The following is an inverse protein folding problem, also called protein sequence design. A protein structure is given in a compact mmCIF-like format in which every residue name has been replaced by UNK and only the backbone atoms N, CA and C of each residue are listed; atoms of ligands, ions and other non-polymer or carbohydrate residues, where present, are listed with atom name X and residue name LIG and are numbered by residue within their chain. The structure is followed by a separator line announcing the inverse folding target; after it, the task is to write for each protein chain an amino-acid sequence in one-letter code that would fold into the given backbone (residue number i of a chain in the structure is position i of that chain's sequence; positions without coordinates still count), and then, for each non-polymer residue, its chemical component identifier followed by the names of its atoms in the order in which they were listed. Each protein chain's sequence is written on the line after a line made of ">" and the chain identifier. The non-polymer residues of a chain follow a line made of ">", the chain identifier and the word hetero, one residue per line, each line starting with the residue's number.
data_IF_599533966375
#
_entry.id   IF_599533966375
#
_cell.length_a   1.000
_cell.length_b   1.000
_cell.length_c   1.000
_cell.angle_alpha   90.00
_cell.angle_beta   90.00
_cell.angle_gamma   90.00
#
_symmetry.space_group_name_H-M   'P 1'
#
loop_
_entity.id
_entity.type
_entity.pdbx_description
1 polymer ?
#
# COMPACT_ATOMS: atom_id res chain seq x y z
N UNK A 1 -22.10 11.41 -9.21
CA UNK A 1 -21.94 10.42 -7.58
C UNK A 1 -20.86 10.88 -6.37
N UNK A 2 -21.66 11.47 -5.49
CA UNK A 2 -20.92 12.02 -4.19
C UNK A 2 -20.82 10.53 -3.08
N UNK A 3 -20.08 10.05 -2.32
CA UNK A 3 -20.19 9.35 -1.32
C UNK A 3 -19.34 8.10 -1.91
N UNK A 4 -18.28 7.93 -2.59
CA UNK A 4 -17.64 6.77 -3.06
C UNK A 4 -17.14 6.61 -2.02
N UNK A 5 -17.39 5.22 -1.81
CA UNK A 5 -15.92 4.88 -0.85
C UNK A 5 -15.12 3.33 -1.35
N UNK A 6 -13.93 3.45 -1.48
CA UNK A 6 -12.82 2.36 -1.64
C UNK A 6 -12.58 1.65 -0.86
N UNK A 7 -12.64 0.26 -0.96
CA UNK A 7 -12.18 -0.69 0.09
C UNK A 7 -10.96 -1.13 0.53
N UNK A 8 -10.49 -1.88 -1.25
CA UNK A 8 -9.12 -2.02 -1.14
C UNK A 8 -7.62 -1.42 -1.39
N UNK A 9 -7.85 -0.04 -1.11
CA UNK A 9 -6.57 0.62 -1.04
C UNK A 9 -5.39 0.32 -0.97
N UNK A 10 -4.51 -0.26 -1.46
CA UNK A 10 -3.31 -0.41 -0.97
C UNK A 10 -2.28 0.95 -0.53
N UNK A 11 -1.22 0.90 0.36
CA UNK A 11 -0.16 1.25 1.05
C UNK A 11 0.70 0.81 1.28
N UNK A 12 2.28 1.09 1.28
CA UNK A 12 2.77 0.01 1.47
C UNK A 12 4.30 0.94 2.63
N UNK A 13 5.15 0.71 3.15
CA UNK A 13 6.28 1.32 3.92
C UNK A 13 7.47 0.95 3.04
N UNK A 14 8.74 1.28 3.49
CA UNK A 14 9.90 0.97 3.23
C UNK A 14 10.13 -0.36 4.03
N UNK A 15 10.00 -0.80 4.70
CA UNK A 15 9.97 -2.04 5.48
C UNK A 15 9.05 -3.17 4.65
N UNK A 16 7.71 -2.94 4.43
CA UNK A 16 7.07 -3.97 4.05
C UNK A 16 7.79 -4.31 2.60
N UNK A 17 8.42 -3.16 1.80
CA UNK A 17 8.96 -3.34 0.45
C UNK A 17 9.99 -3.95 0.56
N UNK A 18 10.79 -4.05 1.50
CA UNK A 18 12.03 -4.93 1.77
C UNK A 18 11.89 -6.72 1.47
N UNK A 19 10.55 -6.71 1.83
CA UNK A 19 9.76 -8.18 1.85
C UNK A 19 9.24 -8.23 0.46
N UNK A 20 9.30 -7.50 -0.16
CA UNK A 20 8.78 -8.11 -2.17
C UNK A 20 9.94 -8.63 -2.67
N UNK A 21 9.42 -9.29 -3.56
CA UNK A 21 9.97 -9.67 -4.92
C UNK A 21 9.90 -8.58 -5.85
N UNK A 22 10.86 -7.27 -5.31
CA UNK A 22 10.67 -5.95 -6.49
C UNK A 22 11.44 -6.40 -7.87
N UNK A 23 12.21 -7.06 -7.77
CA UNK A 23 12.88 -7.70 -8.98
C UNK A 23 12.18 -8.65 -9.83
N UNK A 24 11.81 -9.60 -8.97
CA UNK A 24 10.95 -10.75 -9.73
C UNK A 24 9.49 -9.82 -10.44
N UNK A 25 8.49 -9.03 -9.57
CA UNK A 25 7.65 -8.40 -10.28
C UNK A 25 8.63 -7.35 -11.23
N UNK A 26 9.47 -6.70 -11.36
CA UNK A 26 10.12 -5.52 -12.49
C UNK A 26 10.03 -6.52 -14.09
N UNK A 27 10.65 -7.67 -13.50
CA UNK A 27 11.05 -8.68 -14.73
C UNK A 27 9.32 -9.10 -15.67
N UNK A 28 8.86 -9.13 -14.69
CA UNK A 28 7.02 -9.81 -15.38
C UNK A 28 6.56 -8.67 -15.75
N UNK A 29 6.35 -7.27 -15.21
CA UNK A 29 5.69 -6.02 -15.53
C UNK A 29 5.97 -4.79 -16.29
N UNK A 30 7.58 -5.01 -15.65
CA UNK A 30 8.27 -4.05 -16.83
C UNK A 30 8.80 -3.15 -15.50
N UNK A 31 10.13 -2.75 -15.72
CA UNK A 31 10.68 -1.89 -14.53
C UNK A 31 10.55 -0.33 -14.34
N UNK A 32 9.78 0.36 -15.29
CA UNK A 32 9.38 1.74 -15.17
C UNK A 32 8.01 1.31 -14.53
N UNK A 33 6.97 0.71 -15.23
CA UNK A 33 5.87 0.41 -14.55
C UNK A 33 5.91 0.16 -12.94
N UNK A 34 6.86 -1.08 -12.38
CA UNK A 34 6.67 -1.37 -10.94
C UNK A 34 8.05 -0.08 -10.55
N UNK A 35 8.24 0.77 -10.96
CA UNK A 35 9.05 2.29 -9.92
C UNK A 35 7.81 3.34 -10.21
N UNK A 36 6.47 3.23 -10.78
CA UNK A 36 5.70 4.07 -10.56
C UNK A 36 4.28 3.06 -9.57
N UNK A 37 4.14 2.29 -9.50
CA UNK A 37 3.85 1.41 -8.41
C UNK A 37 4.08 1.66 -6.82
N UNK A 38 5.26 1.62 -7.25
CA UNK A 38 6.51 1.50 -5.68
C UNK A 38 6.06 3.01 -5.27
N UNK A 39 6.34 3.99 -6.21
CA UNK A 39 5.95 5.50 -6.16
C UNK A 39 4.59 5.83 -5.18
N UNK A 40 3.66 5.41 -6.27
CA UNK A 40 2.02 5.41 -5.85
C UNK A 40 1.52 4.61 -4.40
N UNK A 41 2.76 3.73 -4.11
CA UNK A 41 2.35 2.76 -3.11
C UNK A 41 2.98 3.89 -1.78
N UNK A 42 3.88 4.52 -1.91
CA UNK A 42 4.22 5.15 -0.34
C UNK A 42 4.07 6.49 -0.85
N UNK A 43 3.63 7.47 -1.77
CA UNK A 43 3.11 8.83 -1.98
C UNK A 43 1.59 8.92 -1.62
N UNK A 44 1.23 9.07 -0.53
CA UNK A 44 0.03 9.44 0.03
C UNK A 44 -0.76 10.67 -1.03
N UNK A 45 -0.14 11.43 -1.20
CA UNK A 45 -0.45 13.19 -1.74
C UNK A 45 -0.92 12.45 -3.49
N UNK A 46 -0.98 11.70 -3.92
CA UNK A 46 -1.24 11.26 -5.63
C UNK A 46 -2.56 10.13 -4.96
N UNK A 47 -2.68 9.63 -4.32
CA UNK A 47 -4.14 8.88 -4.44
C UNK A 47 -5.19 10.26 -3.76
N UNK A 48 -4.65 11.03 -3.07
CA UNK A 48 -5.48 12.42 -2.52
C UNK A 48 -5.74 13.06 -3.97
N UNK A 49 -5.54 13.50 -4.95
CA UNK A 49 -5.48 14.08 -5.93
C UNK A 49 -6.59 13.38 -6.80
N UNK A 50 -6.17 11.66 -6.40
CA UNK A 50 -6.80 11.39 -7.59
C UNK A 50 -8.57 11.00 -7.19
N UNK A 51 -8.22 10.48 -5.53
CA UNK A 51 -9.87 10.81 -4.87
C UNK A 51 -10.26 11.99 -5.56
N UNK A 52 -9.64 13.51 -5.05
CA UNK A 52 -10.41 14.61 -5.46
C UNK A 52 -11.49 14.62 -6.95
N UNK A 53 -10.54 14.18 -7.70
CA UNK A 53 -10.59 14.17 -9.36
C UNK A 53 -11.62 12.96 -9.31
N UNK A 54 -11.80 12.20 -8.73
CA UNK A 54 -13.03 10.96 -9.07
C UNK A 54 -13.73 11.05 -7.98
N UNK A 55 -14.48 11.75 -7.11
CA UNK A 55 -14.99 11.92 -6.25
C UNK A 55 -15.20 10.43 -5.48
N UNK A 56 -14.09 10.61 -4.78
CA UNK A 56 -13.67 9.14 -3.80
C UNK A 56 -14.21 9.59 -2.97
N UNK A 57 -14.95 9.90 -1.49
CA UNK A 57 -14.74 10.19 -0.27
C UNK A 57 -14.23 9.60 0.76
N UNK A 58 -14.16 8.42 0.49
CA UNK A 58 -13.55 7.44 1.64
C UNK A 58 -12.64 6.42 0.76
N UNK A 59 -11.40 6.25 1.37
CA UNK A 59 -10.63 4.84 1.15
C UNK A 59 -10.49 3.83 2.19
N UNK A 60 -10.54 2.78 2.45
CA UNK A 60 -9.99 2.04 3.37
C UNK A 60 -8.23 1.51 2.94
N UNK A 61 -7.86 1.60 3.76
CA UNK A 61 -6.34 1.30 3.40
C UNK A 61 -6.26 -0.29 3.84
N UNK A 62 -4.91 -1.08 2.83
CA UNK A 62 -4.70 -2.25 3.15
C UNK A 62 -2.96 -2.22 3.00
N UNK A 63 -2.14 -2.91 4.02
CA UNK A 63 -1.04 -2.82 3.63
C UNK A 63 -1.22 -3.72 2.76
N UNK A 64 -0.32 -3.68 1.43
CA UNK A 64 -0.06 -4.30 0.25
C UNK A 64 0.85 -5.69 0.62
N UNK A 65 0.27 -6.62 -0.03
CA UNK A 65 0.87 -8.07 -0.15
C UNK A 65 2.38 -7.86 -0.31
N UNK A 66 3.36 -8.45 0.27
CA UNK A 66 3.24 -9.56 1.06
C UNK A 66 2.37 -9.61 2.62
N UNK A 67 3.07 -7.96 2.99
CA UNK A 67 2.71 -7.43 4.49
C UNK A 67 3.59 -8.89 5.60
N UNK A 68 2.58 -9.00 6.52
CA UNK A 68 3.36 -9.83 7.79
C UNK A 68 3.29 -11.37 7.29
N UNK A 69 2.64 -11.56 6.02
CA UNK A 69 2.74 -13.14 6.10
C UNK A 69 4.30 -13.56 5.33
N UNK A 70 5.18 -12.83 4.71
CA UNK A 70 6.15 -13.07 4.33
C UNK A 70 7.38 -13.02 5.93
N UNK A 71 6.73 -12.90 7.04
CA UNK A 71 7.93 -13.24 8.08
C UNK A 71 7.21 -13.95 8.72
N UNK A 72 8.40 -15.32 8.56
CA UNK A 72 8.71 -16.61 9.03
C UNK A 72 8.70 -16.59 10.74
N UNK A 73 8.91 -15.53 11.05
CA UNK A 73 9.24 -15.51 12.42
C UNK A 73 8.17 -14.77 13.03
N UNK A 74 7.29 -15.49 13.77
CA UNK A 74 5.71 -15.48 14.68
C UNK A 74 6.52 -14.09 15.20
N UNK A 75 7.39 -14.26 16.40
CA UNK A 75 7.56 -13.15 17.20
C UNK A 75 7.81 -11.26 16.31
N UNK A 76 8.40 -11.66 15.34
CA UNK A 76 8.50 -10.51 14.26
C UNK A 76 7.62 -10.06 13.65
N UNK A 77 6.58 -10.94 12.98
CA UNK A 77 5.26 -11.31 12.35
C UNK A 77 4.83 -10.18 13.19
N UNK A 78 4.53 -10.24 14.74
CA UNK A 78 3.60 -9.67 15.20
C UNK A 78 4.01 -8.34 16.05
N UNK A 79 5.37 -8.07 15.94
CA UNK A 79 5.83 -6.46 15.89
C UNK A 79 6.15 -5.59 14.46
N UNK A 80 5.76 -6.84 12.91
CA UNK A 80 5.97 -6.11 12.30
C UNK A 80 3.78 -5.32 11.75
N UNK A 81 3.24 -5.66 12.62
CA UNK A 81 1.47 -5.68 12.20
C UNK A 81 1.64 -4.37 13.33
N UNK A 82 1.87 -2.96 12.56
CA UNK A 82 2.02 -1.99 13.70
C UNK A 82 0.78 -1.88 14.13
N UNK A 83 0.39 -1.53 15.33
CA UNK A 83 -0.79 -0.93 15.88
C UNK A 83 -1.41 0.12 15.25
N UNK A 84 -2.12 0.08 14.62
CA UNK A 84 -2.80 1.14 13.34
C UNK A 84 -3.90 1.70 14.45
N UNK A 85 -2.94 2.45 15.25
CA UNK A 85 -4.12 3.30 16.31
C UNK A 85 -4.27 4.61 15.54
N UNK A 86 -5.24 4.57 14.65
CA UNK A 86 -6.46 5.77 14.23
C UNK A 86 -5.59 7.11 13.57
N UNK A 87 -5.57 7.20 12.33
CA UNK A 87 -5.29 8.47 11.71
C UNK A 87 -6.14 8.56 10.35
N UNK A 88 -6.98 9.27 9.83
CA UNK A 88 -7.43 10.50 9.54
C UNK A 88 -8.81 10.81 10.55
N UNK A 89 -9.48 11.58 11.21
CA UNK A 89 -11.00 12.64 11.01
C UNK A 89 -10.55 13.47 9.94
#
# INVERSE_FOLDING_TARGET
>A
MRGKIALEEHVSTPENNRLWDSSGEAGRNGTEYMKDVERRLLDRSIQLEEMAQRHIDHVILSLTSPGAQSILDKSQSRLFCPRYQRFYR
#
